data_IF_785310776650
#
_entry.id   IF_785310776650
#
_cell.length_a   1.000
_cell.length_b   1.000
_cell.length_c   1.000
_cell.angle_alpha   90.00
_cell.angle_beta   90.00
_cell.angle_gamma   90.00
#
_symmetry.space_group_name_H-M   'P 1'
#
loop_
_entity.id
_entity.type
_entity.pdbx_description
1 polymer ?
#
# COMPACT_ATOMS: atom_id res chain seq x y z
N UNK A 1 16.93 -22.90 15.44
CA UNK A 1 16.19 -20.96 15.16
C UNK A 1 17.26 -20.47 14.77
N UNK A 2 18.85 -20.29 15.69
CA UNK A 2 20.11 -19.07 15.21
C UNK A 2 20.43 -19.32 14.01
N UNK A 3 20.63 -20.42 13.27
CA UNK A 3 21.27 -20.09 12.25
C UNK A 3 20.60 -20.09 10.75
N UNK A 4 18.77 -20.03 11.36
CA UNK A 4 18.34 -19.39 10.28
C UNK A 4 18.06 -18.01 10.58
N UNK A 5 18.13 -17.12 11.95
CA UNK A 5 18.18 -16.14 12.10
C UNK A 5 19.65 -15.40 11.19
N UNK A 6 20.80 -15.92 11.43
CA UNK A 6 21.72 -15.67 10.73
C UNK A 6 21.63 -15.75 9.24
N UNK A 7 21.12 -16.41 9.29
CA UNK A 7 20.88 -16.22 7.16
C UNK A 7 19.92 -15.60 6.84
N UNK A 8 19.08 -15.37 7.36
CA UNK A 8 18.16 -14.21 7.37
C UNK A 8 18.65 -12.83 7.51
N UNK A 9 19.40 -12.40 8.72
CA UNK A 9 20.42 -11.04 8.60
C UNK A 9 21.34 -10.94 7.47
N UNK A 10 21.99 -12.37 7.05
CA UNK A 10 23.00 -11.68 5.96
C UNK A 10 21.84 -11.49 4.63
N UNK A 11 20.86 -12.32 4.51
CA UNK A 11 20.13 -12.02 3.66
C UNK A 11 19.77 -10.24 3.01
N UNK A 12 19.46 -9.36 4.35
CA UNK A 12 19.80 -8.33 4.32
C UNK A 12 20.56 -7.87 4.68
N UNK A 13 21.85 -8.19 4.23
CA UNK A 13 23.29 -7.30 4.59
C UNK A 13 23.72 -7.22 5.93
N UNK A 14 22.81 -7.87 7.19
CA UNK A 14 23.48 -7.48 8.33
C UNK A 14 24.00 -8.63 8.81
N UNK A 15 25.03 -8.55 10.13
CA UNK A 15 25.59 -9.58 10.66
C UNK A 15 24.25 -9.68 11.98
N UNK A 16 24.66 -11.11 12.11
CA UNK A 16 24.35 -11.81 13.77
C UNK A 16 24.38 -12.52 13.91
N UNK A 17 25.48 -12.20 15.40
CA UNK A 17 26.54 -13.34 16.26
C UNK A 17 26.53 -13.01 17.53
N UNK A 18 27.56 -13.52 18.16
CA UNK A 18 27.93 -13.20 19.82
C UNK A 18 28.39 -11.82 20.02
N UNK A 19 29.18 -10.79 18.71
CA UNK A 19 29.35 -9.48 18.88
C UNK A 19 28.11 -8.77 18.25
N UNK A 20 27.22 -8.99 17.94
CA UNK A 20 26.00 -8.76 17.27
C UNK A 20 25.24 -9.05 17.53
N UNK A 21 24.67 -9.49 19.06
CA UNK A 21 23.43 -10.63 19.26
C UNK A 21 22.03 -9.80 19.32
N UNK A 22 21.51 -9.10 18.34
CA UNK A 22 20.40 -8.52 17.89
C UNK A 22 20.81 -7.33 16.05
N UNK A 23 19.31 -7.92 15.56
CA UNK A 23 19.17 -7.32 14.47
C UNK A 23 18.37 -6.67 14.42
N UNK A 24 18.04 -5.66 13.34
CA UNK A 24 16.59 -5.05 12.43
C UNK A 24 16.94 -5.02 11.28
N UNK A 25 16.46 -5.59 10.34
CA UNK A 25 16.59 -5.45 9.05
C UNK A 25 15.69 -5.58 8.33
N UNK A 26 15.63 -4.92 6.45
CA UNK A 26 14.66 -5.38 6.13
C UNK A 26 15.11 -6.64 4.62
N UNK A 27 14.18 -7.59 4.49
CA UNK A 27 14.39 -8.53 3.34
C UNK A 27 14.21 -8.04 2.35
N UNK A 28 14.95 -8.90 0.89
CA UNK A 28 14.48 -8.53 -0.20
C UNK A 28 13.55 -8.38 -0.48
N UNK A 29 12.08 -9.17 -0.37
CA UNK A 29 10.81 -8.86 -0.25
C UNK A 29 10.06 -7.80 0.45
N UNK A 30 11.15 -7.04 1.13
CA UNK A 30 10.71 -5.76 1.62
C UNK A 30 9.98 -6.34 3.52
N UNK A 31 9.79 -7.32 3.80
CA UNK A 31 9.75 -8.04 5.29
C UNK A 31 10.27 -7.28 5.87
N UNK A 32 10.48 -6.93 7.51
CA UNK A 32 11.02 -6.31 8.31
C UNK A 32 11.55 -7.59 9.11
N UNK A 33 12.41 -7.73 9.58
CA UNK A 33 12.58 -9.07 10.61
C UNK A 33 13.18 -8.33 11.73
N UNK A 34 13.01 -8.56 13.06
CA UNK A 34 13.89 -8.60 13.97
C UNK A 34 13.98 -9.70 14.57
N UNK A 35 15.87 -9.79 15.12
CA UNK A 35 15.96 -11.44 15.83
C UNK A 35 16.81 -10.86 16.97
N UNK A 36 16.84 -11.50 18.21
CA UNK A 36 17.64 -11.51 19.07
C UNK A 36 18.04 -12.85 19.35
N UNK A 37 19.64 -12.93 19.30
CA UNK A 37 19.95 -13.96 20.16
C UNK A 37 20.57 -14.36 21.31
N UNK A 38 20.92 -15.68 22.15
CA UNK A 38 21.03 -15.50 23.39
C UNK A 38 22.82 -15.08 23.52
N UNK A 39 23.04 -14.31 24.45
CA UNK A 39 22.69 -14.64 26.40
C UNK A 39 20.99 -13.41 25.94
N UNK A 40 21.06 -12.19 25.24
CA UNK A 40 20.38 -11.40 25.24
C UNK A 40 18.73 -11.92 25.49
N UNK A 41 18.24 -12.60 24.29
CA UNK A 41 17.47 -13.40 24.48
C UNK A 41 16.92 -14.29 25.66
N UNK A 42 17.21 -14.77 26.44
CA UNK A 42 17.40 -15.84 27.24
C UNK A 42 18.39 -16.60 26.95
N UNK A 43 17.36 -18.12 27.00
CA UNK A 43 17.74 -19.34 26.17
C UNK A 43 18.20 -19.65 25.08
N UNK A 44 16.65 -18.53 24.35
CA UNK A 44 16.15 -18.81 22.99
C UNK A 44 16.40 -17.76 22.21
N UNK A 45 17.01 -18.08 20.59
CA UNK A 45 16.46 -17.29 19.18
C UNK A 45 15.27 -16.37 19.46
N UNK A 46 14.84 -15.33 19.61
CA UNK A 46 13.48 -14.89 18.92
C UNK A 46 13.87 -14.19 17.59
N UNK A 47 12.70 -14.00 17.04
CA UNK A 47 12.27 -13.77 15.65
C UNK A 47 11.21 -13.28 15.65
N UNK A 48 10.91 -11.69 15.28
CA UNK A 48 10.00 -11.26 14.94
C UNK A 48 9.71 -10.91 13.32
N UNK A 49 8.32 -11.26 12.82
CA UNK A 49 8.25 -10.36 11.28
C UNK A 49 7.33 -9.78 10.76
N UNK A 50 7.45 -7.96 10.67
CA UNK A 50 6.20 -7.64 9.90
C UNK A 50 6.20 -7.66 8.57
N UNK A 51 5.31 -8.33 8.41
CA UNK A 51 5.35 -8.93 6.95
C UNK A 51 4.25 -7.75 6.36
N UNK A 52 4.59 -6.75 5.27
CA UNK A 52 4.26 -5.80 5.08
C UNK A 52 2.61 -6.45 3.78
N UNK A 53 1.37 -6.05 3.59
CA UNK A 53 0.62 -6.35 2.73
C UNK A 53 0.82 -5.86 1.25
N UNK A 54 1.05 -7.01 0.80
CA UNK A 54 1.52 -6.52 -0.97
C UNK A 54 0.35 -5.33 -1.90
N UNK A 55 -0.65 -5.46 -1.68
CA UNK A 55 -2.04 -4.45 -2.16
C UNK A 55 -2.23 -3.44 -1.19
N UNK A 56 -2.38 -2.51 -1.32
CA UNK A 56 -3.54 -1.68 -0.77
C UNK A 56 -4.91 -2.59 -0.75
N UNK A 57 -5.73 -1.51 0.30
CA UNK A 57 -7.40 -1.65 -0.07
C UNK A 57 -7.88 -0.91 -0.89
N UNK A 58 -9.03 -1.21 -1.81
CA UNK A 58 -10.22 -0.13 -2.89
C UNK A 58 -10.92 0.20 -1.77
N UNK A 59 -11.50 1.50 -2.10
CA UNK A 59 -12.34 2.14 -1.65
C UNK A 59 -13.42 0.83 -1.24
N UNK A 60 -13.91 0.30 -2.08
CA UNK A 60 -14.93 -0.87 -2.41
C UNK A 60 -14.36 -1.84 -1.24
N UNK A 61 -13.10 -2.87 -0.96
CA UNK A 61 -12.91 -3.27 -0.15
C UNK A 61 -12.96 -2.54 1.08
N UNK A 62 -12.87 -1.55 1.10
CA UNK A 62 -13.02 -0.65 2.79
C UNK A 62 -14.79 -0.77 3.24
N UNK A 63 -15.20 -0.37 2.23
CA UNK A 63 -16.65 -0.51 2.00
C UNK A 63 -17.41 -1.49 2.82
N UNK A 64 -16.67 -2.69 1.76
CA UNK A 64 -17.53 -4.76 2.34
C UNK A 64 -17.22 -4.48 3.33
N UNK A 65 -15.52 -4.31 3.83
CA UNK A 65 -15.24 -4.40 5.39
C UNK A 65 -16.22 -3.73 6.05
N UNK A 66 -17.31 -2.60 6.11
CA UNK A 66 -17.64 -2.14 7.14
C UNK A 66 -16.59 -0.53 7.76
N UNK A 67 -15.28 -0.55 7.38
CA UNK A 67 -14.93 0.47 7.68
C UNK A 67 -15.05 1.95 7.15
N UNK A 68 -16.04 2.27 6.11
CA UNK A 68 -16.90 3.36 5.81
C UNK A 68 -17.82 2.90 5.41
N UNK A 69 -19.10 3.65 5.80
CA UNK A 69 -20.54 3.84 5.38
C UNK A 69 -20.14 3.56 4.06
N UNK A 70 -21.74 3.41 2.95
CA UNK A 70 -22.00 3.04 1.55
C UNK A 70 -21.81 4.71 1.49
N UNK A 71 -22.82 6.18 1.94
CA UNK A 71 -22.20 7.34 1.83
C UNK A 71 -21.32 8.04 1.83
N UNK A 72 -20.11 7.51 2.88
CA UNK A 72 -19.24 8.39 3.28
C UNK A 72 -18.30 7.38 1.75
N UNK A 73 -18.43 6.60 1.02
CA UNK A 73 -17.80 5.98 0.31
C UNK A 73 -17.72 6.73 -1.10
N UNK A 74 -19.30 7.22 -1.29
CA UNK A 74 -19.73 8.03 -2.31
C UNK A 74 -19.20 9.46 -2.14
N UNK A 75 -18.83 10.51 -1.44
CA UNK A 75 -18.88 11.39 -1.34
C UNK A 75 -17.08 11.16 -1.11
N UNK A 76 -16.56 10.54 -0.78
CA UNK A 76 -14.84 10.34 -0.86
C UNK A 76 -14.34 10.36 -2.52
N UNK A 77 -15.05 9.67 -3.34
CA UNK A 77 -14.60 9.15 -4.69
C UNK A 77 -15.64 10.43 -5.54
N UNK A 78 -16.54 10.87 -5.07
CA UNK A 78 -16.56 12.72 -5.77
C UNK A 78 -15.56 13.41 -5.14
N UNK A 79 -15.73 13.41 -3.93
CA UNK A 79 -13.92 14.32 -3.45
C UNK A 79 -12.90 14.50 -4.31
N UNK A 80 -12.35 12.73 -4.81
CA UNK A 80 -10.98 12.49 -5.59
C UNK A 80 -11.40 13.42 -7.13
N UNK A 81 -12.37 12.34 -7.40
CA UNK A 81 -12.98 12.94 -8.69
C UNK A 81 -12.73 14.70 -9.42
N UNK A 82 -12.96 14.92 -7.98
CA UNK A 82 -13.02 17.21 -7.83
C UNK A 82 -11.88 17.22 -8.36
N UNK A 83 -10.92 16.63 -7.50
CA UNK A 83 -9.58 17.15 -7.13
C UNK A 83 -9.86 18.27 -5.52
N UNK A 84 -10.55 17.92 -4.70
CA UNK A 84 -10.85 18.03 -3.74
C UNK A 84 -9.30 18.09 -2.72
N UNK A 85 -9.57 19.24 -1.78
CA UNK A 85 -8.26 19.27 -0.85
C UNK A 85 -8.68 18.34 0.33
N UNK A 86 -8.25 17.06 0.53
CA UNK A 86 -8.76 16.18 1.84
C UNK A 86 -7.58 16.08 2.47
N UNK A 87 -7.78 16.81 4.47
CA UNK A 87 -7.03 16.38 5.49
C UNK A 87 -7.19 14.80 6.39
N UNK A 88 -6.80 13.89 6.61
CA UNK A 88 -7.30 12.54 7.06
C UNK A 88 -6.35 12.80 8.56
N UNK A 89 -7.13 12.55 9.63
CA UNK A 89 -7.35 13.26 10.75
C UNK A 89 -7.35 11.74 11.75
N UNK A 90 -6.29 11.61 12.86
CA UNK A 90 -6.85 10.24 13.69
C UNK A 90 -5.96 9.87 14.67
N UNK A 91 -6.30 9.29 15.29
CA UNK A 91 -5.46 8.38 16.49
C UNK A 91 -4.74 7.31 15.72
N UNK A 92 -3.57 6.67 16.14
CA UNK A 92 -2.72 5.68 15.58
C UNK A 92 -3.37 4.77 15.63
N UNK A 93 -3.16 4.05 14.43
CA UNK A 93 -4.03 2.62 14.31
C UNK A 93 -5.22 2.92 13.96
N UNK A 94 -6.10 3.90 13.77
CA UNK A 94 -7.42 4.42 12.96
C UNK A 94 -7.31 4.12 11.53
N UNK A 95 -6.24 3.50 10.88
CA UNK A 95 -6.64 3.53 9.22
C UNK A 95 -6.20 4.45 8.28
N UNK A 96 -6.02 5.47 9.03
CA UNK A 96 -5.49 6.62 8.19
C UNK A 96 -4.75 6.54 6.65
N UNK A 97 -3.41 5.69 6.67
CA UNK A 97 -2.81 5.40 6.05
C UNK A 97 -3.45 4.72 4.97
N UNK A 98 -4.11 3.65 5.07
CA UNK A 98 -5.38 2.87 4.42
C UNK A 98 -5.76 3.73 3.57
N UNK A 99 -6.98 4.41 4.19
CA UNK A 99 -7.88 4.96 3.92
C UNK A 99 -7.11 6.07 2.86
N UNK A 100 -5.87 6.78 2.85
CA UNK A 100 -5.48 7.92 1.89
C UNK A 100 -5.03 6.22 0.72
N UNK A 101 -4.58 5.50 1.15
CA UNK A 101 -4.02 4.72 0.25
C UNK A 101 -5.02 4.08 -0.81
N UNK A 102 -6.26 3.63 -0.24
CA UNK A 102 -7.44 3.86 -0.97
C UNK A 102 -8.00 4.80 -2.13
N UNK A 103 -8.04 5.60 -1.58
CA UNK A 103 -8.38 7.12 -2.27
C UNK A 103 -7.48 7.46 -3.10
N UNK A 104 -5.98 7.49 -3.10
CA UNK A 104 -5.06 7.69 -4.36
C UNK A 104 -5.19 6.16 -4.91
N UNK A 105 -5.80 4.78 -5.06
CA UNK A 105 -6.57 3.97 -5.88
C UNK A 105 -7.66 4.54 -6.82
N UNK A 106 -8.34 5.12 -6.73
CA UNK A 106 -9.31 5.91 -7.04
C UNK A 106 -8.37 7.20 -8.46
N UNK A 107 -7.42 7.73 -8.24
CA UNK A 107 -6.70 8.53 -9.10
C UNK A 107 -6.63 8.19 -10.47
N UNK A 108 -7.43 8.73 -11.30
CA UNK A 108 -7.19 8.55 -12.70
C UNK A 108 -5.13 7.80 -12.94
N UNK A 109 -4.80 6.35 -13.54
CA UNK A 109 -3.57 6.38 -13.85
C UNK A 109 -2.76 7.24 -14.87
N UNK A 110 -3.63 8.15 -15.25
CA UNK A 110 -3.16 9.22 -16.59
C UNK A 110 -2.22 10.28 -15.32
N UNK A 111 -2.38 10.44 -13.97
CA UNK A 111 -2.66 11.39 -13.36
C UNK A 111 -0.56 11.11 -12.61
N UNK A 112 -0.10 12.07 -12.04
CA UNK A 112 1.17 11.54 -11.64
C UNK A 112 0.77 11.96 -10.07
N UNK A 113 0.85 10.94 -9.25
CA UNK A 113 0.97 11.27 -7.97
C UNK A 113 2.41 11.31 -7.44
N UNK A 114 2.41 12.22 -6.16
CA UNK A 114 3.69 12.69 -6.02
C UNK A 114 3.24 12.51 -4.20
N UNK A 115 4.16 11.38 -3.12
CA UNK A 115 4.32 11.22 -2.56
C UNK A 115 5.50 11.48 -1.21
N UNK A 116 5.09 12.06 -0.34
CA UNK A 116 6.13 12.66 0.54
C UNK A 116 5.87 11.89 1.96
N UNK A 117 6.39 11.13 2.51
CA UNK A 117 6.59 10.50 4.06
C UNK A 117 7.97 10.23 4.08
N UNK A 118 8.18 10.36 5.55
CA UNK A 118 9.12 10.24 6.52
C UNK A 118 9.72 8.84 6.54
N UNK A 119 8.74 8.21 6.68
CA UNK A 119 8.98 6.45 6.38
C UNK A 119 8.01 5.75 5.57
N UNK A 120 8.24 5.26 4.32
CA UNK A 120 7.67 4.74 3.26
C UNK A 120 6.77 3.65 3.92
N UNK A 121 5.18 4.15 4.19
CA UNK A 121 4.81 2.85 4.50
C UNK A 121 3.37 2.87 3.65
N UNK A 122 2.91 3.78 2.77
CA UNK A 122 1.83 4.08 2.15
C UNK A 122 1.76 2.65 1.09
N UNK A 123 0.86 2.38 0.64
CA UNK A 123 0.68 1.31 0.13
C UNK A 123 -0.48 1.74 -0.97
N UNK A 124 -0.63 1.94 -2.50
CA UNK A 124 -2.12 2.18 -3.05
C UNK A 124 -2.43 1.44 -3.16
N UNK A 125 -4.37 1.73 -2.81
CA UNK A 125 -5.25 0.24 -3.17
C UNK A 125 -5.68 0.25 -4.56
N UNK A 126 -5.36 -0.37 -5.96
CA UNK A 126 -5.46 -0.77 -7.00
C UNK A 126 -6.65 -1.75 -6.69
N UNK A 127 -8.03 -0.83 -7.26
CA UNK A 127 -9.33 -1.10 -7.44
C UNK A 127 -9.56 -2.03 -8.45
N UNK A 128 -10.59 -3.15 -8.55
CA UNK A 128 -10.54 -3.58 -10.45
C UNK A 128 -10.70 -2.20 -11.15
N UNK A 129 -9.80 -2.18 -12.32
CA UNK A 129 -9.75 -0.92 -13.06
C UNK A 129 -10.82 -0.80 -13.67
N UNK A 130 -11.41 0.47 -13.64
CA UNK A 130 -12.84 0.66 -14.75
C UNK A 130 -11.96 0.91 -15.89
N UNK A 131 -12.79 0.37 -17.06
CA UNK A 131 -12.54 0.86 -17.92
C UNK A 131 -12.15 2.38 -18.45
N UNK A 132 -11.55 3.11 -18.64
CA UNK A 132 -11.67 4.61 -19.15
C UNK A 132 -12.75 5.04 -19.47
N UNK A 133 -13.64 5.97 -19.21
CA UNK A 133 -15.03 5.96 -20.10
C UNK A 133 -14.20 6.98 -20.79
N UNK A 134 -14.80 6.41 -21.70
CA UNK A 134 -14.72 7.23 -23.10
C UNK A 134 -15.17 8.30 -23.53
N UNK A 135 -14.59 9.45 -23.69
CA UNK A 135 -15.24 10.86 -23.55
C UNK A 135 -16.70 11.06 -24.70
N UNK A 136 -17.52 10.96 -23.97
CA UNK A 136 -18.94 10.88 -24.94
C UNK A 136 -18.42 12.27 -25.97
N UNK A 137 -18.17 11.70 -27.48
CA UNK A 137 -18.15 13.41 -28.03
C UNK A 137 -17.42 12.07 -29.30
N UNK A 138 -17.33 11.35 -29.81
CA UNK A 138 -16.31 11.36 -30.88
C UNK A 138 -17.78 10.35 -31.58
N UNK A 139 -18.84 10.65 -31.91
CA UNK A 139 -19.87 10.57 -33.09
C UNK A 139 -18.97 10.24 -34.66
N UNK A 140 -18.51 9.04 -34.93
CA UNK A 140 -18.04 8.83 -36.45
C UNK A 140 -18.88 9.26 -37.03
N UNK A 141 -18.39 10.39 -38.02
CA UNK A 141 -19.19 11.23 -39.22
C UNK A 141 -18.90 9.78 -40.07
N UNK A 142 -20.13 8.97 -40.33
CA UNK A 142 -19.88 8.32 -41.44
C UNK A 142 -19.74 9.22 -43.06
N UNK A 143 -18.60 8.54 -43.28
CA UNK A 143 -18.75 9.04 -44.84
C UNK A 143 -19.78 8.52 -45.58
N UNK A 144 -20.24 9.20 -45.85
CA UNK A 144 -21.49 8.83 -47.16
C UNK A 144 -20.74 8.64 -48.40
N UNK A 145 -20.83 7.80 -48.96
CA UNK A 145 -20.30 7.13 -50.27
C UNK A 145 -21.19 8.01 -51.05
N UNK A 146 -20.26 8.55 -52.18
CA UNK A 146 -20.56 9.35 -53.61
C UNK A 146 -21.06 8.07 -54.29
N UNK A 147 -22.33 8.12 -54.79
CA UNK A 147 -22.60 6.62 -55.97
C UNK A 147 -22.37 7.59 -57.46
N UNK A 148 -21.16 6.94 -58.36
CA UNK A 148 -21.22 7.42 -59.69
C UNK A 148 -21.50 5.68 -60.42
#
# INVERSE_FOLDING_TARGET
MRSLAVRLAALGGRRLDDSSPFVDVRLPDGVRMNAIVPPISGEHTTISFRVPRRSGFSISDLRADGFIPAEVSDLLTAAVESRANILISGGTGTGKTVLLGALLGLVDPAHRIVVVEDSRELIIGHGPRRPARRPAGQRRRRRRGHPD
#
